data_IF_843738760234
#
_entry.id   IF_843738760234
#
_cell.length_a   1.000
_cell.length_b   1.000
_cell.length_c   1.000
_cell.angle_alpha   90.00
_cell.angle_beta   90.00
_cell.angle_gamma   90.00
#
_symmetry.space_group_name_H-M   'P 1'
#
loop_
_entity.id
_entity.type
_entity.pdbx_description
1 polymer ?
#
# COMPACT_ATOMS: atom_id res chain seq x y z
N UNK A 1 21.18 57.56 37.46
CA UNK A 1 20.83 57.23 36.65
C UNK A 1 21.50 56.02 35.54
N UNK A 2 21.52 54.71 35.69
CA UNK A 2 22.44 54.08 35.12
C UNK A 2 21.78 52.82 34.24
N UNK A 3 21.90 52.74 33.39
CA UNK A 3 21.81 51.75 32.50
C UNK A 3 22.14 50.86 32.27
N UNK A 4 21.05 49.73 32.31
CA UNK A 4 20.75 48.30 32.20
C UNK A 4 20.67 47.56 30.95
N UNK A 5 21.53 47.28 30.26
CA UNK A 5 21.27 46.86 28.98
C UNK A 5 20.81 45.47 29.38
N UNK A 6 19.89 45.04 28.76
CA UNK A 6 19.04 43.72 29.08
C UNK A 6 19.54 43.14 27.31
N UNK A 7 20.22 41.61 27.42
CA UNK A 7 20.34 40.62 26.42
C UNK A 7 19.41 40.08 25.93
N UNK A 8 18.98 40.24 25.03
CA UNK A 8 17.97 39.28 24.18
C UNK A 8 18.21 37.74 23.94
N UNK A 9 18.20 36.84 24.53
CA UNK A 9 18.63 35.71 24.16
C UNK A 9 17.28 34.87 23.58
N UNK A 10 17.60 34.06 22.40
CA UNK A 10 17.26 33.67 21.33
C UNK A 10 16.55 32.39 21.82
N UNK A 11 15.55 32.19 22.55
CA UNK A 11 14.79 31.09 22.75
C UNK A 11 14.06 30.58 21.57
N UNK A 12 14.72 29.16 21.52
CA UNK A 12 13.80 28.50 20.02
C UNK A 12 12.93 28.21 20.00
N UNK A 13 12.02 28.37 18.83
CA UNK A 13 10.10 28.17 18.64
C UNK A 13 10.21 26.29 18.61
N UNK A 14 10.31 25.64 19.82
CA UNK A 14 10.07 24.05 19.96
C UNK A 14 8.13 24.18 19.26
N UNK A 15 8.32 23.84 18.54
CA UNK A 15 7.15 23.14 17.99
C UNK A 15 6.82 22.23 18.57
N UNK A 16 5.37 23.06 19.44
CA UNK A 16 4.42 22.07 20.32
C UNK A 16 3.94 21.13 19.74
N UNK A 17 4.38 19.65 19.28
CA UNK A 17 3.56 19.21 18.45
C UNK A 17 2.03 18.76 19.60
N UNK A 18 1.33 19.25 19.62
CA UNK A 18 -0.19 19.26 20.02
C UNK A 18 -0.83 18.27 20.37
N UNK A 19 -1.16 17.64 21.60
CA UNK A 19 -1.60 16.76 21.76
C UNK A 19 -2.51 15.62 21.29
N UNK A 20 -2.28 14.30 20.66
CA UNK A 20 -3.47 14.06 20.04
C UNK A 20 -4.87 13.60 20.16
N UNK A 21 -4.95 13.70 21.93
CA UNK A 21 -6.52 14.30 22.73
C UNK A 21 -6.82 15.26 22.32
N UNK A 22 -6.41 16.21 22.25
CA UNK A 22 -6.55 17.73 22.08
C UNK A 22 -7.32 17.80 20.89
N UNK A 23 -6.59 17.42 19.93
CA UNK A 23 -7.27 17.42 18.34
C UNK A 23 -8.02 16.81 18.10
N UNK A 24 -8.40 15.40 18.92
CA UNK A 24 -9.51 14.68 18.63
C UNK A 24 -11.02 15.18 19.11
N UNK A 25 -10.57 16.12 20.33
CA UNK A 25 -11.47 16.81 21.31
C UNK A 25 -11.71 17.88 20.29
N UNK A 26 -11.07 18.62 19.78
CA UNK A 26 -11.47 19.85 19.05
C UNK A 26 -12.52 19.53 17.81
N UNK A 27 -12.33 18.29 17.15
CA UNK A 27 -12.41 17.51 16.10
C UNK A 27 -13.91 16.88 16.39
N UNK A 28 -14.45 16.71 17.52
CA UNK A 28 -15.77 15.74 17.88
C UNK A 28 -17.01 17.56 17.98
N UNK A 29 -16.38 18.17 18.16
CA UNK A 29 -16.93 19.65 18.95
C UNK A 29 -17.17 20.39 17.17
N UNK A 30 -16.71 20.41 16.18
CA UNK A 30 -16.84 20.69 14.83
C UNK A 30 -17.91 19.69 14.08
N UNK A 31 -18.12 19.02 14.02
CA UNK A 31 -18.94 17.34 13.98
C UNK A 31 -20.02 17.69 13.69
N UNK A 32 -20.67 17.98 15.12
CA UNK A 32 -21.45 18.36 15.73
C UNK A 32 -22.57 19.97 15.64
N UNK A 33 -21.49 21.03 14.82
CA UNK A 33 -21.51 22.12 13.99
C UNK A 33 -21.74 21.96 12.49
N UNK A 34 -21.92 21.04 11.95
CA UNK A 34 -21.85 20.63 10.20
C UNK A 34 -23.21 20.98 10.19
N UNK A 35 -23.45 21.48 8.88
CA UNK A 35 -24.28 21.53 7.97
C UNK A 35 -25.17 20.34 7.34
N UNK A 36 -26.11 19.57 7.36
CA UNK A 36 -26.30 18.70 7.15
C UNK A 36 -25.68 18.23 5.62
N UNK A 37 -25.40 16.79 5.11
CA UNK A 37 -24.98 16.73 3.93
C UNK A 37 -23.15 17.29 4.27
N UNK A 38 -22.65 17.58 5.14
CA UNK A 38 -21.00 17.18 4.98
C UNK A 38 -20.22 16.54 5.94
N UNK A 39 -19.40 15.28 5.15
CA UNK A 39 -18.88 14.21 6.05
C UNK A 39 -17.76 14.89 5.92
N UNK A 40 -17.41 14.48 6.95
CA UNK A 40 -15.64 15.00 7.09
C UNK A 40 -15.01 13.25 6.86
N UNK A 41 -13.87 13.54 6.39
CA UNK A 41 -13.13 12.53 5.92
C UNK A 41 -11.21 12.78 6.08
N UNK A 42 -11.25 11.35 6.69
CA UNK A 42 -9.64 11.52 7.11
C UNK A 42 -8.83 11.68 5.51
N UNK A 43 -7.53 12.26 5.85
CA UNK A 43 -6.63 12.72 4.28
C UNK A 43 -6.50 11.44 3.96
N UNK A 44 -6.00 9.94 4.36
CA UNK A 44 -5.64 8.53 4.25
C UNK A 44 -7.41 8.03 3.30
N UNK A 45 -8.51 8.87 3.60
CA UNK A 45 -10.53 8.31 3.29
C UNK A 45 -10.06 8.85 2.36
N UNK A 46 -9.61 10.12 1.89
CA UNK A 46 -9.93 10.94 1.07
C UNK A 46 -9.14 10.36 0.04
N UNK A 47 -7.62 10.25 -0.04
CA UNK A 47 -6.76 9.40 -0.88
C UNK A 47 -7.29 8.07 -1.28
N UNK A 48 -7.86 7.17 -0.81
CA UNK A 48 -7.93 5.93 -0.53
C UNK A 48 -9.16 6.13 -1.54
N UNK A 49 -10.18 6.76 -1.69
CA UNK A 49 -11.38 7.52 -2.32
C UNK A 49 -11.14 7.55 -3.94
N UNK A 50 -10.02 9.02 -4.05
CA UNK A 50 -9.35 9.80 -5.15
C UNK A 50 -8.14 9.05 -5.66
N UNK A 51 -7.85 7.82 -5.99
CA UNK A 51 -7.04 7.17 -6.19
C UNK A 51 -6.04 7.65 -7.46
N UNK A 52 -7.10 7.83 -8.10
CA UNK A 52 -6.75 9.18 -9.45
C UNK A 52 -5.73 9.86 -9.27
N UNK A 53 -6.03 10.84 -8.13
CA UNK A 53 -5.12 11.73 -8.09
C UNK A 53 -3.96 11.83 -7.77
N UNK A 54 -3.30 10.37 -7.73
CA UNK A 54 -1.87 9.82 -6.79
C UNK A 54 -1.68 8.95 -8.35
N UNK A 55 -2.16 8.64 -9.11
CA UNK A 55 -1.88 7.81 -10.71
C UNK A 55 -2.19 6.01 -9.75
N UNK A 56 -3.12 6.06 -9.28
CA UNK A 56 -3.24 4.66 -8.93
C UNK A 56 -4.50 4.17 -9.42
N UNK A 57 -4.87 4.75 -10.66
CA UNK A 57 -6.28 4.03 -11.46
C UNK A 57 -6.37 2.64 -11.91
N UNK A 58 -5.47 2.41 -12.41
CA UNK A 58 -5.13 1.20 -13.17
C UNK A 58 -3.98 0.17 -11.90
N UNK A 59 -4.32 -0.96 -12.41
CA UNK A 59 -3.24 -2.08 -11.77
C UNK A 59 -2.13 -1.64 -11.90
N UNK A 60 -1.72 -1.93 -13.54
CA UNK A 60 -0.54 -1.35 -13.92
C UNK A 60 0.13 0.12 -13.56
N UNK A 61 -0.75 0.65 -13.74
CA UNK A 61 -0.15 2.12 -13.56
C UNK A 61 0.27 2.42 -11.91
N UNK A 62 -0.55 1.61 -11.14
CA UNK A 62 0.00 1.36 -9.82
C UNK A 62 1.01 1.31 -9.49
N UNK A 63 1.65 0.10 -10.20
CA UNK A 63 2.87 -1.11 -10.01
C UNK A 63 3.99 -0.46 -11.11
N UNK A 64 3.65 0.73 -11.89
CA UNK A 64 4.45 1.49 -12.02
C UNK A 64 4.87 3.09 -11.01
N UNK A 65 3.93 3.48 -10.78
CA UNK A 65 3.74 4.76 -9.85
C UNK A 65 4.42 4.25 -8.73
N UNK A 66 4.40 2.68 -7.98
CA UNK A 66 4.68 2.62 -7.03
C UNK A 66 6.54 2.16 -7.12
N UNK A 67 6.68 2.10 -7.78
CA UNK A 67 8.09 1.46 -8.26
C UNK A 67 9.15 2.56 -7.84
N UNK A 68 8.44 3.84 -9.16
CA UNK A 68 9.07 5.26 -9.05
C UNK A 68 9.02 6.09 -7.84
N UNK A 69 7.69 6.31 -6.84
CA UNK A 69 7.42 6.79 -5.23
C UNK A 69 8.74 5.99 -4.49
N UNK A 70 8.84 4.98 -4.91
CA UNK A 70 10.32 4.16 -3.65
C UNK A 70 11.10 4.54 -4.23
N UNK A 71 11.53 4.01 -5.06
CA UNK A 71 13.12 5.06 -6.08
C UNK A 71 13.26 6.34 -5.64
N UNK A 72 12.29 7.20 -6.25
CA UNK A 72 12.55 8.65 -5.76
C UNK A 72 12.96 8.93 -4.38
N UNK A 73 12.05 8.44 -3.32
CA UNK A 73 12.61 8.33 -2.09
C UNK A 73 13.98 8.07 -1.50
N UNK A 74 14.34 7.02 -2.27
CA UNK A 74 15.64 6.29 -2.14
C UNK A 74 16.57 7.13 -2.46
N UNK A 75 16.68 7.75 -4.07
CA UNK A 75 17.75 9.17 -4.15
C UNK A 75 17.59 9.94 -3.51
N UNK A 76 16.50 10.60 -2.81
CA UNK A 76 16.37 11.93 -2.10
C UNK A 76 16.94 11.92 -0.89
N UNK A 77 16.61 10.13 -0.35
CA UNK A 77 17.53 9.43 1.06
C UNK A 77 19.15 9.69 1.17
N UNK A 78 19.58 8.78 0.05
CA UNK A 78 21.16 8.78 -0.17
C UNK A 78 21.95 10.67 -0.66
N UNK A 79 20.98 10.89 -1.06
CA UNK A 79 21.26 12.54 -1.87
C UNK A 79 21.42 13.70 -0.62
N UNK A 80 20.50 13.22 0.56
CA UNK A 80 20.36 13.80 1.72
C UNK A 80 22.20 13.39 2.63
N UNK A 81 22.70 12.84 2.90
CA UNK A 81 23.58 11.99 2.94
C UNK A 81 24.52 12.41 2.10
N UNK A 82 24.97 12.66 1.01
CA UNK A 82 25.95 13.10 -0.05
C UNK A 82 26.75 11.83 -0.14
N UNK A 83 25.76 10.83 0.08
CA UNK A 83 25.91 9.11 -0.42
C UNK A 83 26.12 9.16 -1.94
N UNK A 84 26.59 7.73 -2.59
CA UNK A 84 26.28 7.94 -4.33
C UNK A 84 25.20 6.98 -3.99
N UNK A 85 24.01 7.50 -4.21
CA UNK A 85 22.67 6.48 -4.67
C UNK A 85 22.84 4.82 -5.15
N UNK A 86 22.52 3.78 -4.49
CA UNK A 86 22.95 2.89 -4.86
C UNK A 86 21.64 2.10 -4.76
N UNK A 87 20.23 1.80 -5.35
CA UNK A 87 18.82 1.42 -5.82
C UNK A 87 18.44 -0.15 -6.56
N UNK A 88 17.85 -0.91 -5.75
CA UNK A 88 18.10 -2.11 -5.94
C UNK A 88 16.36 -2.42 -5.98
N UNK A 89 15.58 -2.88 -7.05
CA UNK A 89 14.35 -3.12 -7.33
C UNK A 89 14.41 -4.59 -7.59
N UNK A 90 13.75 -5.07 -6.52
CA UNK A 90 12.89 -6.43 -7.15
C UNK A 90 11.77 -6.98 -7.11
N UNK A 91 11.08 -6.83 -8.31
CA UNK A 91 9.87 -7.53 -8.66
C UNK A 91 9.41 -8.95 -8.97
N UNK A 92 8.49 -9.44 -8.03
CA UNK A 92 8.05 -11.15 -7.69
C UNK A 92 6.64 -11.21 -8.35
N UNK A 93 6.76 -11.65 -9.40
CA UNK A 93 5.03 -12.08 -9.40
C UNK A 93 4.75 -13.26 -8.31
N UNK A 94 3.54 -13.36 -7.50
CA UNK A 94 3.42 -13.93 -6.51
C UNK A 94 2.41 -15.05 -7.29
N UNK A 95 2.94 -16.23 -6.94
CA UNK A 95 1.42 -17.20 -7.05
C UNK A 95 0.50 -17.26 -6.43
N UNK A 96 -1.08 -17.98 -6.73
CA UNK A 96 -2.08 -17.51 -5.87
C UNK A 96 -1.83 -18.32 -4.49
N UNK A 97 -1.25 -19.89 -4.79
CA UNK A 97 -0.96 -19.88 -3.65
C UNK A 97 -0.14 -19.84 -2.20
N UNK A 98 1.06 -19.31 -3.17
CA UNK A 98 2.18 -17.88 -1.79
C UNK A 98 1.08 -16.66 -1.47
N UNK A 99 0.64 -15.84 -2.49
CA UNK A 99 -0.44 -15.44 -1.96
C UNK A 99 -1.64 -15.72 -0.83
N UNK A 100 -2.12 -16.35 -1.14
CA UNK A 100 -2.65 -17.31 0.23
C UNK A 100 -2.26 -17.58 0.88
N UNK A 101 -0.77 -17.90 1.51
CA UNK A 101 0.18 -18.16 2.62
C UNK A 101 0.19 -17.01 3.19
N UNK A 102 0.85 -15.82 2.32
CA UNK A 102 1.15 -14.72 2.93
C UNK A 102 -0.44 -14.02 3.99
N UNK A 103 -2.20 -14.24 3.08
CA UNK A 103 -3.19 -14.13 3.95
C UNK A 103 -3.41 -14.67 5.15
N UNK A 104 -3.23 -15.89 5.05
CA UNK A 104 -3.77 -17.06 6.33
C UNK A 104 -2.34 -16.88 7.30
N UNK A 105 -1.58 -16.69 6.87
CA UNK A 105 -0.84 -16.07 8.33
C UNK A 105 -1.06 -14.44 9.32
N UNK A 106 -1.71 -14.15 8.10
CA UNK A 106 -2.30 -12.55 8.75
C UNK A 106 -3.75 -12.74 9.54
N UNK A 107 -4.19 -13.55 9.29
CA UNK A 107 -5.81 -13.70 9.77
C UNK A 107 -5.97 -15.34 10.36
N UNK A 108 -6.00 -16.00 11.76
CA UNK A 108 -6.30 -16.56 12.54
C UNK A 108 -7.77 -17.20 12.20
N UNK A 109 -8.00 -17.50 10.70
CA UNK A 109 -9.03 -18.20 10.58
C UNK A 109 -8.86 -19.57 10.12
N UNK A 110 -9.49 -20.38 11.06
CA UNK A 110 -9.58 -21.62 11.30
C UNK A 110 -10.82 -21.82 10.27
N UNK A 111 -9.99 -22.42 9.17
CA UNK A 111 -10.44 -23.09 7.70
C UNK A 111 -11.39 -24.53 8.41
N UNK A 112 -12.82 -23.92 9.36
CA UNK A 112 -13.65 -24.90 9.55
C UNK A 112 -14.52 -25.37 7.77
N UNK A 113 -13.89 -26.07 7.15
CA UNK A 113 -14.38 -26.73 5.69
C UNK A 113 -15.44 -27.80 6.27
N UNK A 114 -16.61 -27.25 6.79
CA UNK A 114 -17.90 -28.29 6.58
C UNK A 114 -18.61 -29.11 5.66
N UNK A 115 -18.04 -30.09 5.07
CA UNK A 115 -18.31 -30.39 4.32
C UNK A 115 -19.81 -30.99 4.04
N UNK A 116 -20.48 -31.00 4.95
CA UNK A 116 -21.81 -31.35 5.58
C UNK A 116 -22.89 -30.43 5.16
N UNK A 117 -22.78 -29.31 4.84
CA UNK A 117 -23.14 -27.72 4.41
C UNK A 117 -24.14 -27.73 3.15
N UNK A 118 -23.06 -28.47 2.20
CA UNK A 118 -23.93 -29.02 0.62
C UNK A 118 -24.13 -30.09 0.06
N UNK A 119 -24.61 -30.25 1.07
CA UNK A 119 -25.17 -32.15 1.08
C UNK A 119 -26.69 -32.01 0.63
N UNK A 120 -27.37 -30.86 1.28
CA UNK A 120 -28.72 -30.58 1.83
C UNK A 120 -29.23 -29.87 -0.26
N UNK A 121 -30.30 -30.74 -0.71
CA UNK A 121 -30.64 -30.42 -1.88
C UNK A 121 -29.69 -30.16 -3.12
N UNK A 122 -29.28 -31.54 -3.71
CA UNK A 122 -29.27 -32.22 -4.87
C UNK A 122 -30.27 -33.16 -4.96
N UNK A 123 -31.76 -32.93 -5.54
CA UNK A 123 -33.02 -33.53 -5.66
C UNK A 123 -32.50 -34.20 -6.78
N UNK A 124 -32.35 -35.13 -6.53
CA UNK A 124 -31.77 -36.58 -8.00
C UNK A 124 -32.86 -36.06 -9.31
N UNK A 125 -32.56 -35.00 -10.10
CA UNK A 125 -33.06 -35.38 -11.91
C UNK A 125 -32.27 -36.23 -12.25
N UNK A 126 -33.33 -37.92 -12.25
CA UNK A 126 -32.19 -38.76 -13.04
C UNK A 126 -32.72 -38.84 -14.56
N UNK A 127 -31.66 -38.64 -15.28
CA UNK A 127 -31.63 -38.56 -16.76
C UNK A 127 -32.04 -40.05 -17.19
N UNK A 128 -33.05 -40.17 -18.18
CA UNK A 128 -33.27 -41.22 -18.97
C UNK A 128 -33.05 -41.18 -19.94
N UNK A 129 -32.20 -41.97 -20.98
CA UNK A 129 -32.09 -42.17 -22.14
C UNK A 129 -33.32 -43.03 -22.64
N UNK A 130 -33.81 -43.52 -23.91
CA UNK A 130 -33.74 -43.06 -25.56
C UNK A 130 -35.05 -43.65 -25.83
N UNK A 131 -35.56 -42.92 -27.12
CA UNK A 131 -35.91 -43.08 -28.15
C UNK A 131 -36.97 -42.51 -29.03
N UNK A 132 -36.87 -41.55 -30.36
CA UNK A 132 -37.88 -41.57 -30.91
C UNK A 132 -39.36 -41.56 -31.54
N UNK A 133 -39.33 -40.66 -32.21
CA UNK A 133 -40.50 -40.14 -33.00
C UNK A 133 -42.28 -39.83 -32.93
N UNK A 134 -42.31 -39.18 -33.88
CA UNK A 134 -43.53 -38.61 -34.37
C UNK A 134 -44.60 -37.79 -33.74
N UNK A 135 -45.01 -37.09 -34.47
CA UNK A 135 -45.96 -36.36 -35.67
C UNK A 135 -47.19 -35.30 -34.62
N UNK A 136 -46.99 -34.00 -35.29
CA UNK A 136 -48.07 -33.53 -35.19
C UNK A 136 -48.99 -32.61 -34.83
N UNK A 137 -49.19 -31.49 -35.17
CA UNK A 137 -50.05 -30.41 -35.33
C UNK A 137 -51.02 -29.92 -34.34
N UNK A 138 -50.74 -28.69 -34.11
CA UNK A 138 -51.95 -27.44 -34.51
C UNK A 138 -52.65 -27.04 -33.31
N UNK A 139 -52.83 -26.29 -32.60
CA UNK A 139 -53.93 -25.29 -32.26
C UNK A 139 -53.97 -24.93 -30.95
N UNK A 140 -53.37 -23.48 -30.87
CA UNK A 140 -54.20 -22.17 -30.83
C UNK A 140 -55.12 -22.25 -29.21
N UNK A 141 -54.71 -20.96 -28.59
CA UNK A 141 -56.08 -20.09 -28.14
C UNK A 141 -55.55 -19.51 -26.55
N UNK A 142 -55.96 -18.56 -26.54
CA UNK A 142 -55.25 -17.04 -25.83
C UNK A 142 -55.83 -17.22 -24.20
N UNK A 143 -55.32 -16.56 -23.20
CA UNK A 143 -56.06 -15.40 -22.07
C UNK A 143 -55.63 -15.02 -20.72
N UNK A 144 -54.59 -14.04 -20.40
CA UNK A 144 -54.74 -13.26 -19.15
C UNK A 144 -54.39 -14.43 -17.83
N UNK A 145 -53.66 -13.73 -17.06
CA UNK A 145 -53.63 -12.67 -16.31
C UNK A 145 -52.03 -12.69 -15.32
N UNK A 146 -51.73 -11.75 -14.98
CA UNK A 146 -50.62 -11.11 -14.17
C UNK A 146 -50.05 -11.63 -13.12
N UNK A 147 -48.86 -11.76 -12.73
CA UNK A 147 -48.07 -11.06 -11.43
C UNK A 147 -46.94 -11.16 -11.89
N UNK A 148 -46.07 -11.11 -11.14
CA UNK A 148 -44.57 -10.92 -10.53
C UNK A 148 -43.55 -10.84 -11.37
N UNK A 149 -42.71 -9.47 -11.24
CA UNK A 149 -41.06 -9.82 -11.62
C UNK A 149 -40.25 -11.02 -10.89
N UNK A 150 -39.01 -10.83 -11.37
CA UNK A 150 -37.85 -10.99 -11.23
C UNK A 150 -37.59 -12.88 -11.54
N UNK A 151 -36.87 -12.85 -12.67
CA UNK A 151 -35.38 -13.53 -13.01
C UNK A 151 -34.54 -12.91 -14.38
N UNK A 152 -33.86 -11.71 -14.04
CA UNK A 152 -32.68 -11.01 -14.61
C UNK A 152 -31.49 -11.14 -13.28
N UNK A 153 -31.21 -12.64 -12.68
CA UNK A 153 -29.53 -11.97 -11.87
C UNK A 153 -29.23 -13.05 -11.82
N UNK A 154 -28.66 -13.75 -13.13
CA UNK A 154 -27.41 -15.19 -13.26
C UNK A 154 -26.64 -14.77 -14.38
N UNK A 155 -26.39 -13.49 -14.74
CA UNK A 155 -24.78 -13.34 -15.46
C UNK A 155 -23.89 -12.19 -14.73
N UNK A 156 -24.07 -12.38 -13.06
CA UNK A 156 -22.92 -11.57 -12.95
C UNK A 156 -22.07 -12.66 -12.03
N UNK A 157 -21.73 -14.05 -12.03
CA UNK A 157 -20.99 -15.14 -11.70
C UNK A 157 -19.74 -15.26 -11.99
N UNK A 158 -19.50 -14.70 -12.81
CA UNK A 158 -18.12 -14.95 -14.06
C UNK A 158 -17.27 -14.01 -13.60
N UNK A 159 -17.43 -12.52 -13.14
CA UNK A 159 -16.46 -11.70 -13.09
C UNK A 159 -15.22 -12.08 -11.98
N UNK A 160 -15.16 -12.44 -11.25
CA UNK A 160 -14.35 -13.21 -10.29
C UNK A 160 -12.85 -13.85 -10.66
N UNK A 161 -13.05 -14.25 -11.90
CA UNK A 161 -11.62 -15.00 -12.36
C UNK A 161 -10.99 -14.25 -13.27
N UNK A 162 -11.04 -13.56 -13.51
CA UNK A 162 -9.38 -12.45 -14.03
C UNK A 162 -8.78 -12.61 -13.08
N UNK A 163 -7.73 -13.73 -13.41
CA UNK A 163 -6.66 -13.49 -11.88
C UNK A 163 -5.93 -12.47 -12.00
N UNK A 164 -5.94 -11.71 -11.12
CA UNK A 164 -5.39 -10.60 -10.87
C UNK A 164 -4.58 -11.33 -10.11
N UNK A 165 -3.04 -10.12 -11.15
CA UNK A 165 -1.70 -10.59 -10.92
C UNK A 165 -1.38 -9.44 -10.20
N UNK A 166 -0.69 -10.67 -9.22
CA UNK A 166 0.02 -9.95 -7.50
C UNK A 166 1.41 -10.33 -7.48
N UNK A 167 1.98 -8.80 -7.58
CA UNK A 167 3.35 -8.45 -7.29
C UNK A 167 3.61 -8.31 -6.28
N UNK A 168 4.47 -8.93 -5.86
CA UNK A 168 5.50 -7.85 -4.65
C UNK A 168 6.78 -7.48 -4.99
N UNK A 169 6.60 -6.12 -4.43
CA UNK A 169 7.59 -4.95 -4.99
C UNK A 169 8.38 -5.13 -3.58
N UNK A 170 9.66 -4.90 -3.83
CA UNK A 170 11.03 -4.63 -2.99
C UNK A 170 11.62 -3.80 -3.68
N UNK A 171 11.68 -2.10 -2.30
CA UNK A 171 13.03 -1.51 -3.22
C UNK A 171 14.02 -1.40 -1.93
N UNK A 172 15.29 -1.56 -2.56
CA UNK A 172 16.35 -0.92 -1.06
C UNK A 172 17.59 0.08 -1.85
N UNK A 173 17.25 0.50 -0.74
CA UNK A 173 18.46 2.28 -1.05
C UNK A 173 19.35 1.42 -0.20
N UNK A 174 21.02 2.62 0.02
CA UNK A 174 21.55 2.50 0.68
C UNK A 174 21.66 3.92 1.33
N UNK A 175 20.28 4.85 1.75
CA UNK A 175 20.42 6.10 1.80
C UNK A 175 20.27 5.92 3.78
N UNK A 176 20.21 7.09 4.37
CA UNK A 176 20.14 7.55 5.42
C UNK A 176 19.44 6.54 6.46
N UNK A 177 18.54 5.84 5.75
CA UNK A 177 17.43 5.06 6.58
C UNK A 177 16.22 5.86 7.69
N UNK A 178 15.53 5.86 8.33
CA UNK A 178 14.81 5.72 9.16
C UNK A 178 14.51 5.24 10.71
N UNK A 179 14.50 6.86 11.62
CA UNK A 179 15.01 6.27 13.09
C UNK A 179 13.93 5.19 13.59
N UNK A 180 13.80 4.37 14.50
CA UNK A 180 13.03 3.11 14.56
C UNK A 180 11.29 3.58 14.83
N UNK A 181 11.50 4.63 16.19
CA UNK A 181 10.61 5.62 16.58
C UNK A 181 9.55 6.12 15.71
N UNK A 182 10.03 6.60 14.57
CA UNK A 182 9.55 7.52 13.44
C UNK A 182 9.02 6.88 12.70
N UNK A 183 9.70 5.42 12.47
CA UNK A 183 9.04 4.52 10.98
C UNK A 183 7.68 4.94 10.59
N UNK A 184 6.66 4.40 11.89
CA UNK A 184 5.53 4.37 11.97
C UNK A 184 4.50 5.63 11.55
N UNK A 185 4.94 7.03 12.20
CA UNK A 185 4.64 8.34 11.99
C UNK A 185 4.70 8.33 10.27
N UNK A 186 6.25 8.34 10.10
CA UNK A 186 6.63 8.46 8.76
C UNK A 186 5.95 7.83 7.27
N UNK A 187 5.76 6.50 7.90
CA UNK A 187 5.06 5.85 6.36
C UNK A 187 3.55 5.61 6.80
N UNK A 188 2.74 5.60 7.79
CA UNK A 188 1.61 5.36 8.15
C UNK A 188 0.59 6.46 8.24
N UNK A 189 0.91 7.52 8.41
CA UNK A 189 0.36 8.87 8.58
C UNK A 189 0.26 9.56 7.44
N UNK A 190 -0.49 9.88 6.79
CA UNK A 190 -0.94 10.45 5.29
C UNK A 190 -0.47 12.20 5.42
N UNK A 191 -0.32 12.62 4.89
CA UNK A 191 0.67 13.85 4.97
C UNK A 191 1.37 14.61 5.97
N UNK A 192 2.32 13.74 6.73
CA UNK A 192 3.17 13.12 7.57
C UNK A 192 4.47 13.17 6.83
N UNK A 193 5.53 14.15 6.70
CA UNK A 193 6.56 14.26 5.93
C UNK A 193 7.52 15.02 6.28
N UNK A 194 8.72 14.53 6.14
CA UNK A 194 9.87 15.22 6.54
C UNK A 194 10.05 15.73 4.92
N UNK A 195 9.42 16.16 3.88
CA UNK A 195 9.87 16.53 2.59
C UNK A 195 9.20 18.47 2.71
N UNK A 196 8.48 18.67 3.72
CA UNK A 196 8.18 20.01 3.72
C UNK A 196 9.81 21.18 4.06
N UNK A 197 10.57 21.03 3.67
CA UNK A 197 12.14 21.63 4.07
C UNK A 197 12.09 23.00 2.83
N UNK A 198 13.05 23.55 3.17
CA UNK A 198 13.70 24.57 1.59
C UNK A 198 14.30 24.03 0.82
N UNK A 199 14.39 22.57 0.52
CA UNK A 199 15.31 21.78 -0.10
C UNK A 199 14.08 21.27 -1.45
N UNK A 200 15.12 21.63 -2.51
CA UNK A 200 14.32 21.06 -3.77
C UNK A 200 14.54 19.29 -3.73
N UNK A 201 13.81 18.51 -3.52
CA UNK A 201 13.39 17.28 -3.46
C UNK A 201 12.56 16.70 -4.51
N UNK A 202 12.53 15.58 -4.97
CA UNK A 202 11.63 15.21 -6.21
C UNK A 202 10.46 14.78 -5.80
N UNK A 203 10.08 14.61 -4.58
CA UNK A 203 8.94 14.25 -3.99
C UNK A 203 8.46 16.14 -3.52
N UNK A 204 6.89 16.56 -4.12
CA UNK A 204 6.62 17.89 -3.95
C UNK A 204 5.64 17.59 -2.43
N UNK A 205 4.94 16.38 -2.23
CA UNK A 205 3.57 16.36 -0.83
C UNK A 205 4.25 15.40 0.38
N UNK A 206 5.26 15.09 -0.03
CA UNK A 206 5.61 13.71 1.06
C UNK A 206 4.23 12.52 0.95
N UNK A 207 3.79 12.42 -0.47
CA UNK A 207 2.45 11.66 -0.07
C UNK A 207 2.73 10.15 -1.05
N UNK A 208 3.28 9.95 -1.90
CA UNK A 208 4.06 9.00 -3.20
C UNK A 208 4.01 7.64 -2.35
N UNK A 209 4.88 7.75 -1.55
CA UNK A 209 5.15 6.34 -1.09
C UNK A 209 3.94 5.84 -0.03
N UNK A 210 3.06 6.49 0.34
CA UNK A 210 2.10 6.58 1.64
C UNK A 210 1.00 6.27 0.37
N UNK A 211 0.78 6.85 -0.27
CA UNK A 211 0.10 6.08 -1.64
C UNK A 211 0.13 4.43 -2.10
N UNK A 212 1.11 4.30 -2.46
CA UNK A 212 1.80 2.98 -2.22
C UNK A 212 0.95 1.93 -1.38
N UNK A 213 1.50 2.68 -0.04
CA UNK A 213 1.24 1.56 0.91
C UNK A 213 -0.62 1.51 1.42
N UNK A 214 -1.21 2.40 0.93
CA UNK A 214 -2.57 2.51 0.70
C UNK A 214 -3.41 1.71 0.06
N UNK A 215 -2.48 1.90 -1.49
CA UNK A 215 -3.27 0.40 -2.34
C UNK A 215 -2.62 -0.46 -2.35
N UNK A 216 -1.29 -0.81 -1.23
CA UNK A 216 -1.41 -2.73 -1.17
C UNK A 216 -2.38 -2.98 -0.39
N UNK A 217 -2.70 -2.24 0.92
CA UNK A 217 -4.17 -2.10 1.65
C UNK A 217 -5.36 -2.47 0.66
N UNK A 218 -5.56 -1.59 0.26
CA UNK A 218 -6.96 -1.66 -0.35
C UNK A 218 -6.89 -2.94 -1.80
N UNK A 219 -5.44 -3.22 -2.20
CA UNK A 219 -5.57 -4.24 -3.47
C UNK A 219 -5.30 -5.65 -2.78
N UNK A 220 -4.59 -5.48 -1.68
CA UNK A 220 -3.96 -6.34 -1.43
C UNK A 220 -4.40 -7.32 0.15
N UNK A 221 -4.57 -6.47 1.01
CA UNK A 221 -4.78 -6.11 2.27
C UNK A 221 -3.04 -6.94 2.86
N UNK A 222 -2.11 -7.15 2.58
CA UNK A 222 -1.02 -7.58 2.86
C UNK A 222 -0.64 -5.67 3.90
N UNK A 223 0.01 -6.75 5.11
CA UNK A 223 0.82 -5.40 5.61
C UNK A 223 2.17 -5.27 4.54
N UNK A 224 2.76 -3.83 5.11
CA UNK A 224 3.88 -3.67 4.50
C UNK A 224 5.13 -3.86 5.42
N UNK A 225 6.11 -4.51 4.67
CA UNK A 225 7.52 -4.90 5.88
C UNK A 225 8.54 -3.90 5.27
N UNK A 226 9.26 -2.82 6.39
CA UNK A 226 10.43 -1.85 6.80
C UNK A 226 11.50 -2.10 7.12
N UNK A 227 12.35 -2.63 6.48
CA UNK A 227 13.43 -2.81 7.68
C UNK A 227 14.66 -1.24 7.03
N UNK A 228 15.11 -0.85 8.35
CA UNK A 228 15.69 0.32 8.01
C UNK A 228 16.70 -0.12 8.66
N UNK A 229 18.20 0.40 8.71
CA UNK A 229 19.21 1.06 9.50
C UNK A 229 19.78 2.23 9.18
N UNK A 230 20.07 3.19 10.14
CA UNK A 230 20.72 4.74 9.98
C UNK A 230 22.33 4.23 10.17
N UNK A 231 23.42 5.06 9.57
CA UNK A 231 24.57 4.39 9.60
C UNK A 231 25.26 4.99 10.88
N UNK A 232 24.86 5.94 11.86
CA UNK A 232 25.03 6.25 13.13
C UNK A 232 25.00 4.98 13.68
N UNK A 233 23.80 4.43 13.83
CA UNK A 233 23.31 3.29 14.55
C UNK A 233 23.82 2.02 14.10
N UNK A 234 24.19 1.11 15.68
CA UNK A 234 24.52 -0.13 15.18
C UNK A 234 22.59 -1.26 15.47
N UNK A 235 21.62 -0.64 15.64
CA UNK A 235 20.75 -1.35 15.61
C UNK A 235 20.18 -1.20 13.92
N UNK A 236 18.93 -2.20 14.14
CA UNK A 236 18.58 -2.37 12.80
C UNK A 236 16.97 -2.69 13.36
N UNK A 237 16.40 -1.64 12.43
CA UNK A 237 14.63 -1.64 12.40
C UNK A 237 14.15 -2.94 11.83
N UNK A 238 12.79 -4.07 11.92
CA UNK A 238 12.10 -4.25 11.34
C UNK A 238 10.70 -3.50 11.86
N UNK A 239 10.15 -3.65 10.24
CA UNK A 239 8.79 -3.33 11.05
C UNK A 239 7.51 -4.06 9.96
N UNK A 240 6.32 -4.33 10.54
CA UNK A 240 5.49 -4.95 9.93
C UNK A 240 4.28 -3.67 10.43
N UNK A 241 3.77 -3.27 9.22
CA UNK A 241 3.23 -2.20 8.85
C UNK A 241 2.01 -2.35 8.39
N UNK A 242 0.53 -1.83 8.76
CA UNK A 242 -0.50 -1.72 8.51
C UNK A 242 -0.79 0.00 8.81
N UNK A 243 -2.10 0.61 8.26
CA UNK A 243 -2.87 1.57 8.27
C UNK A 243 -3.98 1.87 8.19
N UNK A 244 -4.62 2.08 9.24
CA UNK A 244 -5.94 2.49 9.56
C UNK A 244 -6.19 3.73 8.92
N UNK A 245 -6.77 4.12 7.50
CA UNK A 245 -7.58 4.55 6.21
C UNK A 245 -8.70 5.57 6.93
N UNK A 246 -9.54 4.92 7.66
CA UNK A 246 -10.46 5.66 8.70
C UNK A 246 -9.84 6.71 9.38
N UNK A 247 -8.44 6.37 10.50
CA UNK A 247 -8.15 7.32 11.79
C UNK A 247 -7.32 8.09 11.08
N UNK A 248 -6.47 7.78 9.76
CA UNK A 248 -5.48 8.22 9.45
C UNK A 248 -4.19 8.11 10.17
N UNK A 249 -4.04 6.56 10.86
CA UNK A 249 -3.21 6.27 12.16
C UNK A 249 -2.42 5.01 11.80
N UNK A 250 -1.05 5.04 12.02
CA UNK A 250 -0.17 3.65 11.47
C UNK A 250 -1.07 2.85 12.96
N UNK A 251 -0.85 1.18 11.95
CA UNK A 251 -0.96 0.36 12.46
C UNK A 251 -0.18 -1.11 12.76
N UNK A 252 0.88 -0.62 14.02
CA UNK A 252 1.61 -2.07 13.94
C UNK A 252 1.44 -3.23 14.37
N UNK A 253 1.85 -4.07 13.43
CA UNK A 253 1.22 -5.35 13.28
C UNK A 253 2.93 -6.52 14.27
N UNK A 254 3.86 -5.85 13.75
CA UNK A 254 5.07 -6.28 14.03
C UNK A 254 6.15 -5.20 14.19
N UNK A 255 6.76 -5.21 15.37
CA UNK A 255 8.32 -4.31 15.69
C UNK A 255 9.27 -5.63 16.20
N UNK A 256 10.46 -4.92 15.96
CA UNK A 256 12.11 -5.58 16.27
C UNK A 256 12.87 -4.94 15.85
N UNK A 257 13.89 -4.45 17.21
CA UNK A 257 15.00 -3.72 17.09
C UNK A 257 16.15 -4.58 17.27
N UNK A 258 17.10 -5.04 17.05
CA UNK A 258 18.15 -5.88 16.81
C UNK A 258 19.47 -4.87 16.32
N UNK A 259 19.67 -4.99 17.77
CA UNK A 259 21.28 -4.65 18.02
C UNK A 259 22.17 -5.52 17.45
N UNK A 260 23.51 -5.29 16.44
CA UNK A 260 24.44 -5.90 15.31
C UNK A 260 25.48 -6.28 16.56
N UNK A 261 25.84 -7.15 16.89
CA UNK A 261 26.78 -7.45 18.18
C UNK A 261 27.93 -7.72 16.95
N UNK A 262 28.58 -6.59 16.43
CA UNK A 262 29.95 -6.34 15.71
C UNK A 262 30.99 -6.98 16.22
N UNK A 263 31.43 -8.00 15.31
CA UNK A 263 32.74 -8.86 15.79
C UNK A 263 34.20 -7.71 15.41
N UNK A 264 34.98 -7.68 15.94
CA UNK A 264 35.77 -6.86 16.61
C UNK A 264 36.07 -6.95 14.37
N UNK A 265 36.28 -5.23 14.00
CA UNK A 265 37.09 -5.80 12.99
C UNK A 265 35.88 -5.31 11.10
N UNK A 266 34.69 -5.82 11.58
CA UNK A 266 33.78 -5.44 10.57
C UNK A 266 33.52 -4.37 10.32
N UNK A 267 33.39 -4.05 8.75
CA UNK A 267 33.71 -2.49 8.05
C UNK A 267 32.19 -2.21 7.91
N UNK A 268 31.61 -0.94 8.67
CA UNK A 268 30.29 -0.53 8.12
C UNK A 268 28.98 -1.65 7.52
N UNK A 269 28.29 -1.79 8.22
CA UNK A 269 27.07 -2.31 7.68
C UNK A 269 25.94 -1.15 7.13
N UNK A 270 25.79 -1.39 5.35
CA UNK A 270 25.64 -0.53 5.40
C UNK A 270 24.42 -0.13 5.62
N UNK A 271 24.34 1.45 5.50
CA UNK A 271 23.21 2.16 6.07
C UNK A 271 21.47 2.06 4.81
N UNK A 272 20.70 2.49 5.07
CA UNK A 272 19.13 2.30 4.36
C UNK A 272 18.28 1.97 4.29
N UNK A 273 17.25 1.72 3.59
CA UNK A 273 16.02 1.19 3.79
C UNK A 273 15.56 0.35 2.64
N UNK A 274 14.73 -0.92 3.43
CA UNK A 274 13.76 -1.55 2.17
C UNK A 274 12.40 -1.63 2.94
N UNK A 275 12.28 -1.23 2.04
CA UNK A 275 10.58 -1.05 1.68
C UNK A 275 10.12 -2.27 0.91
N UNK A 276 9.07 -3.00 1.77
CA UNK A 276 8.52 -4.25 0.81
C UNK A 276 7.22 -4.33 1.03
N UNK A 277 6.42 -4.60 -0.46
CA UNK A 277 4.45 -4.34 -0.23
C UNK A 277 4.33 -5.27 -1.50
N UNK A 278 2.98 -5.89 -1.20
CA UNK A 278 2.26 -6.99 -2.44
C UNK A 278 1.26 -5.46 -2.71
N UNK A 279 1.15 -5.53 -4.12
CA UNK A 279 0.40 -5.15 -4.72
C UNK A 279 -0.07 -5.47 -5.80
N UNK A 280 -1.73 -5.43 -6.65
CA UNK A 280 -2.34 -5.91 -7.56
C UNK A 280 -1.45 -4.78 -9.08
N UNK A 281 -1.19 -5.26 -10.21
CA UNK A 281 -0.62 -5.19 -10.45
C UNK A 281 -1.07 -5.90 -12.21
N UNK A 282 -0.11 -4.75 -13.27
CA UNK A 282 0.38 -5.58 -14.85
C UNK A 282 1.57 -5.40 -14.76
N UNK A 283 2.65 -6.48 -14.75
CA UNK A 283 4.00 -6.22 -15.86
C UNK A 283 3.97 -5.79 -16.95
N UNK A 284 3.05 -7.16 -17.66
CA UNK A 284 3.05 -7.24 -19.16
C UNK A 284 2.93 -6.01 -19.77
N UNK A 285 2.19 -5.56 -19.70
CA UNK A 285 1.53 -4.34 -20.29
C UNK A 285 2.51 -2.73 -19.93
N UNK A 286 3.02 -3.01 -18.40
CA UNK A 286 3.61 -1.77 -17.82
C UNK A 286 5.41 -1.61 -17.77
N UNK A 287 5.59 -2.89 -18.42
CA UNK A 287 7.26 -3.08 -18.62
C UNK A 287 8.16 -2.00 -19.26
N UNK A 288 7.81 -1.86 -20.42
CA UNK A 288 8.12 -0.98 -21.38
C UNK A 288 8.68 0.52 -20.93
N UNK A 289 7.32 0.92 -20.35
CA UNK A 289 7.62 2.37 -19.29
C UNK A 289 8.04 2.03 -17.77
N UNK A 290 8.47 0.94 -17.50
CA UNK A 290 9.06 0.77 -15.84
C UNK A 290 10.68 0.84 -16.64
N UNK A 291 11.31 0.29 -17.80
CA UNK A 291 12.37 0.22 -18.22
C UNK A 291 12.92 1.43 -18.80
N UNK A 292 12.03 1.70 -19.03
CA UNK A 292 12.27 3.58 -19.80
C UNK A 292 12.07 4.69 -18.67
N UNK A 293 11.54 4.36 -17.93
CA UNK A 293 11.53 5.37 -16.74
C UNK A 293 13.36 5.33 -15.75
N UNK A 294 13.51 3.93 -15.73
CA UNK A 294 15.00 3.57 -15.22
C UNK A 294 16.30 4.16 -16.51
N UNK A 295 16.02 3.89 -17.62
CA UNK A 295 16.42 4.53 -18.49
C UNK A 295 16.90 5.84 -18.54
N UNK A 296 15.26 6.44 -18.35
CA UNK A 296 16.08 8.36 -18.47
C UNK A 296 16.52 8.76 -17.17
N UNK A 297 15.76 8.13 -16.13
CA UNK A 297 17.09 8.02 -14.56
C UNK A 297 18.78 7.72 -14.98
N UNK A 298 18.95 6.80 -15.60
CA UNK A 298 20.06 6.69 -15.52
C UNK A 298 20.70 7.78 -16.15
N UNK A 299 19.97 8.40 -17.34
CA UNK A 299 20.99 9.41 -18.13
C UNK A 299 20.83 11.18 -17.23
N UNK A 300 19.95 11.17 -16.21
CA UNK A 300 19.45 12.47 -15.55
C UNK A 300 20.57 12.20 -13.98
N UNK A 301 20.45 10.82 -13.69
CA UNK A 301 21.39 10.53 -12.02
C UNK A 301 22.85 9.83 -13.05
N UNK A 302 23.68 10.16 -13.42
CA UNK A 302 24.79 9.30 -13.73
C UNK A 302 25.67 8.87 -12.45
N UNK A 303 25.25 9.62 -11.83
CA UNK A 303 26.23 8.87 -10.31
C UNK A 303 25.35 7.85 -9.60
N UNK A 304 24.09 7.38 -9.70
CA UNK A 304 23.30 6.59 -8.80
C UNK A 304 23.29 5.25 -9.86
N UNK A 305 23.64 4.39 -9.34
CA UNK A 305 23.58 2.67 -9.48
C UNK A 305 21.90 2.41 -9.05
N UNK A 306 21.68 1.62 -10.23
CA UNK A 306 20.50 1.53 -10.47
C UNK A 306 20.35 -0.56 -11.28
N UNK A 307 19.94 -0.92 -10.01
CA UNK A 307 19.54 -2.72 -10.20
C UNK A 307 18.02 -3.22 -10.09
N UNK A 308 17.45 -3.32 -11.41
CA UNK A 308 16.28 -3.84 -11.91
C UNK A 308 16.39 -5.21 -11.74
N UNK A 309 15.40 -5.67 -10.64
CA UNK A 309 15.19 -7.70 -11.08
C UNK A 309 13.62 -8.18 -11.12
N UNK A 310 12.99 -8.53 -11.91
CA UNK A 310 11.78 -9.28 -12.47
C UNK A 310 12.14 -11.10 -11.81
N UNK A 311 11.14 -11.24 -11.35
CA UNK A 311 10.97 -13.18 -10.61
C UNK A 311 9.66 -13.26 -11.23
N UNK A 312 9.78 -14.18 -11.76
CA UNK A 312 8.21 -14.88 -12.24
C UNK A 312 8.33 -16.27 -12.13
#
# INVERSE_FOLDING_TARGET
>A
MVNKKRSRELDGDGIQVGNSEEIVRHKQKDMNNAPDGVQFRSPAEFFAENKNIAGFDNPGKSLYTTIRELVENGLDAAESQSVLPDIEVFIEELSMSSYQALTSCSLDVTQRSDPTLFKANRSQKKKKTTHSQKKNSVSKTAADSEDSEVDEIAENADDLTTASNIFRVTVKDNGSGMPHDSIPHMMGRVLAGTKYCVRQNRGKFGLGSKMALIWAKMSTGIPIRIHSKQASLLSTSDYTLDIDISKNVPNIIAESRKTAALPFGTTKECSGTRVQLVIEGNWSSYRAKIVQYFRQMAVITPYARFKLQFVS
#
